data_IF_300283949977
#
_entry.id   IF_300283949977
#
_cell.length_a   1.000
_cell.length_b   1.000
_cell.length_c   1.000
_cell.angle_alpha   90.00
_cell.angle_beta   90.00
_cell.angle_gamma   90.00
#
_symmetry.space_group_name_H-M   'P 1'
#
loop_
_entity.id
_entity.type
_entity.pdbx_description
1 polymer ?
#
# COMPACT_ATOMS: atom_id res chain seq x y z
N UNK A 1 18.96 22.24 -3.03
CA UNK A 1 18.25 21.29 -3.94
C UNK A 1 17.39 22.39 -3.98
N UNK A 2 16.86 22.39 -5.33
CA UNK A 2 15.21 23.19 -5.13
C UNK A 2 13.80 22.05 -4.69
N UNK A 3 13.39 21.78 -3.55
CA UNK A 3 12.65 20.69 -2.58
C UNK A 3 11.23 21.09 -3.39
N UNK A 4 10.72 22.54 -3.97
CA UNK A 4 9.24 22.08 -4.30
C UNK A 4 8.78 21.31 -4.81
N UNK A 5 9.56 20.40 -5.91
CA UNK A 5 9.14 19.31 -6.92
C UNK A 5 9.35 18.16 -6.75
N UNK A 6 10.18 17.58 -5.47
CA UNK A 6 10.14 16.68 -4.89
C UNK A 6 9.05 15.54 -3.87
N UNK A 7 8.63 14.71 -3.88
CA UNK A 7 7.82 14.36 -2.84
C UNK A 7 8.53 13.51 -1.57
N UNK A 8 8.48 13.65 -0.82
CA UNK A 8 9.16 13.07 0.88
C UNK A 8 8.14 12.65 1.07
N UNK A 9 8.75 11.16 1.59
CA UNK A 9 7.55 10.56 2.27
C UNK A 9 8.60 10.23 3.80
N UNK A 10 7.96 10.16 4.74
CA UNK A 10 8.02 10.50 6.15
C UNK A 10 7.87 8.88 7.20
N UNK A 11 8.44 8.11 7.58
CA UNK A 11 7.71 7.20 8.29
C UNK A 11 8.55 7.42 9.33
N UNK A 12 7.20 7.46 10.59
CA UNK A 12 7.67 7.59 11.82
C UNK A 12 6.97 6.15 12.57
N UNK A 13 7.62 5.39 13.93
CA UNK A 13 6.99 5.02 14.64
C UNK A 13 6.22 5.54 16.39
N UNK A 14 6.21 6.93 15.92
CA UNK A 14 5.80 7.80 16.55
C UNK A 14 4.74 8.75 16.51
N UNK A 15 4.10 9.36 17.33
CA UNK A 15 2.86 10.45 17.06
C UNK A 15 3.30 11.70 18.12
N UNK A 16 3.52 12.87 17.79
CA UNK A 16 3.75 14.13 17.81
C UNK A 16 3.29 15.26 16.64
N UNK A 17 2.43 15.74 16.82
CA UNK A 17 2.09 17.23 15.99
C UNK A 17 3.14 18.05 16.31
N UNK A 18 3.66 18.17 17.18
CA UNK A 18 4.99 19.77 17.44
C UNK A 18 6.39 18.83 16.30
N UNK A 19 6.27 18.11 16.83
CA UNK A 19 7.61 17.35 15.71
C UNK A 19 7.57 17.51 14.00
N UNK A 20 6.59 17.05 13.67
CA UNK A 20 5.94 16.88 12.50
C UNK A 20 5.67 18.53 11.82
N UNK A 21 5.07 19.68 12.84
CA UNK A 21 5.19 20.85 12.50
C UNK A 21 6.52 21.72 12.42
N UNK A 22 7.65 21.40 12.81
CA UNK A 22 8.89 21.55 12.96
C UNK A 22 9.32 20.76 12.01
N UNK A 23 9.45 19.74 11.41
CA UNK A 23 9.79 18.74 10.29
C UNK A 23 9.27 19.49 8.81
N UNK A 24 7.95 20.02 8.64
CA UNK A 24 6.87 20.37 7.91
C UNK A 24 7.92 22.25 7.84
N UNK A 25 8.29 23.07 8.93
CA UNK A 25 8.83 24.11 8.65
C UNK A 25 9.91 24.18 8.00
N UNK A 26 10.54 23.23 8.18
CA UNK A 26 12.21 23.17 8.26
C UNK A 26 12.30 22.56 6.68
N UNK A 27 11.57 21.46 6.25
CA UNK A 27 11.89 21.30 4.40
C UNK A 27 11.25 21.83 3.91
N UNK A 28 10.20 23.03 3.82
CA UNK A 28 9.54 24.08 3.09
C UNK A 28 8.88 23.03 1.32
N UNK A 29 8.68 21.73 1.69
CA UNK A 29 8.10 21.26 0.55
C UNK A 29 6.87 21.21 0.92
N UNK A 30 6.07 21.41 -0.42
CA UNK A 30 4.44 20.78 -0.73
C UNK A 30 4.11 19.65 -0.57
N UNK A 31 5.16 18.87 -1.06
CA UNK A 31 5.09 17.53 -1.51
C UNK A 31 5.04 16.53 -0.93
N UNK A 32 5.13 16.91 0.98
CA UNK A 32 5.49 16.34 2.10
C UNK A 32 4.72 15.23 2.69
N UNK A 33 4.40 13.83 2.71
CA UNK A 33 3.93 13.08 3.11
C UNK A 33 4.38 12.17 4.40
N UNK A 34 3.67 11.67 5.34
CA UNK A 34 3.80 12.00 6.42
C UNK A 34 3.06 10.02 6.61
N UNK A 35 4.27 9.19 6.34
CA UNK A 35 3.22 7.77 7.08
C UNK A 35 3.00 7.07 8.41
N UNK A 36 2.31 8.48 9.25
CA UNK A 36 1.67 8.32 10.35
C UNK A 36 0.38 7.42 10.09
N UNK A 37 -0.17 6.44 10.75
CA UNK A 37 -0.84 5.33 10.62
C UNK A 37 -1.30 5.17 11.92
N UNK A 38 -2.42 5.94 12.63
CA UNK A 38 -3.09 5.17 14.01
C UNK A 38 -3.69 4.17 13.96
N UNK A 39 -4.92 3.80 13.14
CA UNK A 39 -5.43 2.67 12.87
C UNK A 39 -4.52 1.31 12.84
N UNK A 40 -3.57 2.21 11.34
CA UNK A 40 -2.73 0.91 11.12
C UNK A 40 -1.68 0.29 12.03
N UNK A 41 -1.22 1.50 13.02
CA UNK A 41 -0.50 1.15 13.95
C UNK A 41 -1.28 0.04 15.10
N UNK A 42 -2.72 0.57 15.30
CA UNK A 42 -3.43 -0.44 16.35
C UNK A 42 -3.59 -1.59 15.54
N UNK A 43 -3.98 -2.07 13.99
CA UNK A 43 -3.55 -3.38 13.30
C UNK A 43 -2.36 -3.96 13.53
N UNK A 44 -1.19 -3.11 13.34
CA UNK A 44 -0.03 -4.06 13.07
C UNK A 44 0.17 -4.79 14.31
N UNK A 45 0.27 -4.04 15.50
CA UNK A 45 0.90 -4.04 16.83
C UNK A 45 -0.55 -4.73 17.78
N UNK A 46 -1.69 -3.95 18.01
CA UNK A 46 -2.59 -4.45 18.81
C UNK A 46 -2.77 -3.48 19.60
N UNK A 47 -2.36 -1.87 19.34
CA UNK A 47 -1.78 -0.89 20.62
C UNK A 47 -2.08 0.37 19.79
N UNK A 48 -2.73 0.99 20.14
CA UNK A 48 -2.20 2.67 19.53
C UNK A 48 -1.19 3.18 20.75
N UNK A 49 -0.86 4.22 20.14
CA UNK A 49 0.51 4.99 20.60
C UNK A 49 0.52 5.45 22.43
N UNK A 50 -0.48 5.34 22.33
CA UNK A 50 -0.68 5.86 24.01
C UNK A 50 -2.32 5.20 24.15
N UNK A 51 -3.45 6.04 23.86
CA UNK A 51 -4.60 5.29 23.87
C UNK A 51 -5.25 6.07 22.80
N UNK A 52 -6.44 5.70 22.53
CA UNK A 52 -7.53 6.51 21.40
C UNK A 52 -7.91 7.53 21.95
N UNK A 53 -8.14 8.09 22.61
CA UNK A 53 -7.88 9.77 23.15
C UNK A 53 -7.54 10.58 22.62
N UNK A 54 -6.58 10.00 23.15
CA UNK A 54 -5.06 11.10 23.01
C UNK A 54 -4.40 10.91 21.57
N UNK A 55 -4.70 9.83 21.05
CA UNK A 55 -4.35 9.70 19.66
C UNK A 55 -4.84 9.96 18.72
N UNK A 56 -5.99 10.16 18.93
CA UNK A 56 -7.48 11.03 18.17
C UNK A 56 -6.70 12.97 18.57
N UNK A 57 -6.96 12.92 19.50
CA UNK A 57 -6.83 14.07 19.74
C UNK A 57 -4.98 15.03 19.14
N UNK A 58 -4.32 14.54 18.98
CA UNK A 58 -2.71 14.52 18.71
C UNK A 58 -2.68 14.38 17.14
N UNK A 59 -3.50 13.26 16.52
CA UNK A 59 -3.82 13.36 15.38
C UNK A 59 -4.53 14.62 14.43
N UNK A 60 -5.73 15.31 15.44
CA UNK A 60 -6.35 16.43 14.92
C UNK A 60 -5.53 17.50 15.12
N UNK A 61 -4.79 17.79 15.95
CA UNK A 61 -3.84 18.86 15.65
C UNK A 61 -2.33 18.94 14.25
N UNK A 62 -2.15 17.65 13.81
CA UNK A 62 -1.64 16.96 13.27
C UNK A 62 -2.31 17.78 11.90
N UNK A 63 -3.40 16.60 11.50
CA UNK A 63 -4.55 17.42 10.62
C UNK A 63 -4.66 18.47 10.06
N UNK A 64 -4.37 19.74 11.04
CA UNK A 64 -4.49 20.98 10.83
C UNK A 64 -3.56 21.54 10.87
N UNK A 65 -2.29 21.30 10.82
CA UNK A 65 -0.94 21.73 10.64
C UNK A 65 -0.18 21.37 9.40
N UNK A 66 -0.36 19.97 8.51
CA UNK A 66 -0.16 19.87 7.64
C UNK A 66 -1.09 19.05 6.55
N UNK A 67 -1.02 19.41 5.37
CA UNK A 67 -1.41 18.65 4.19
C UNK A 67 -1.66 16.99 4.12
N UNK A 68 -1.22 16.52 3.42
CA UNK A 68 -1.00 14.97 3.18
C UNK A 68 -0.74 14.27 4.86
N UNK A 69 -1.28 14.44 5.90
CA UNK A 69 -1.85 14.17 6.81
C UNK A 69 -1.96 12.85 7.52
N UNK A 70 -2.91 11.80 6.43
CA UNK A 70 -3.35 10.79 7.04
C UNK A 70 -3.01 10.23 5.91
N UNK A 71 -2.00 8.79 6.41
CA UNK A 71 -1.90 7.40 5.36
C UNK A 71 -2.36 6.52 5.74
N UNK A 72 -3.30 5.81 4.94
CA UNK A 72 -3.80 4.63 4.94
C UNK A 72 -2.54 3.43 4.40
N UNK A 73 -2.67 2.94 5.37
CA UNK A 73 -1.24 1.87 5.23
C UNK A 73 -2.08 0.48 4.58
N UNK A 74 -2.51 0.38 3.79
CA UNK A 74 -2.91 -0.93 3.07
C UNK A 74 -2.21 -1.85 2.50
N UNK A 75 -0.86 -1.91 3.00
CA UNK A 75 0.18 -2.47 2.41
C UNK A 75 0.58 -3.62 3.97
N UNK A 76 0.10 -2.77 4.93
CA UNK A 76 -0.11 -3.67 6.26
C UNK A 76 -0.55 -5.26 5.81
N UNK A 77 -2.00 -4.64 5.50
CA UNK A 77 -3.31 -6.37 4.98
C UNK A 77 -2.48 -7.23 4.43
N UNK A 78 -1.87 -6.85 2.94
CA UNK A 78 -1.32 -7.47 2.33
C UNK A 78 -0.24 -8.43 3.09
N UNK A 79 0.69 -7.53 3.19
CA UNK A 79 2.10 -8.12 3.87
C UNK A 79 1.75 -9.22 4.96
N UNK A 80 0.52 -9.01 5.93
CA UNK A 80 -0.49 -10.10 6.49
C UNK A 80 -0.80 -11.16 6.11
N UNK A 81 -1.06 -11.46 4.79
CA UNK A 81 -1.92 -12.51 3.91
C UNK A 81 -3.21 -12.02 3.40
N UNK A 82 -3.46 -10.79 3.47
CA UNK A 82 -4.88 -10.53 2.40
C UNK A 82 -4.66 -10.71 1.38
N UNK A 83 -6.00 -11.08 0.42
CA UNK A 83 -5.84 -10.99 -0.96
C UNK A 83 -6.00 -9.51 -1.16
N UNK A 84 -6.09 -9.20 -2.62
CA UNK A 84 -5.53 -8.42 -3.39
C UNK A 84 -7.53 -7.95 -3.15
N UNK A 85 -8.90 -8.51 -3.08
CA UNK A 85 -9.88 -8.38 -2.34
C UNK A 85 -9.84 -7.48 -1.20
N UNK A 86 -9.81 -8.32 -0.50
CA UNK A 86 -9.38 -7.88 0.89
C UNK A 86 -8.48 -7.14 1.44
N UNK A 87 -7.62 -6.56 0.81
CA UNK A 87 -6.88 -5.55 0.79
C UNK A 87 -7.45 -4.08 -0.10
N UNK A 88 -8.05 -4.36 -0.80
CA UNK A 88 -8.73 -3.13 -1.33
C UNK A 88 -10.27 -3.01 -0.54
N UNK A 89 -10.99 -3.59 0.14
CA UNK A 89 -11.99 -3.60 1.07
C UNK A 89 -11.68 -3.21 2.61
N UNK A 90 -10.41 -3.44 2.95
CA UNK A 90 -9.85 -3.33 4.51
C UNK A 90 -9.25 -1.47 3.98
N UNK A 91 -8.84 -1.41 3.08
CA UNK A 91 -8.01 -0.34 2.95
C UNK A 91 -9.26 0.68 2.83
N UNK A 92 -10.39 0.49 1.96
CA UNK A 92 -11.58 1.41 1.85
C UNK A 92 -12.32 1.92 3.24
N UNK A 93 -12.44 0.63 3.86
CA UNK A 93 -12.91 0.39 5.48
C UNK A 93 -12.35 1.57 6.31
N UNK A 94 -10.45 1.36 6.15
CA UNK A 94 -9.93 2.02 6.67
C UNK A 94 -9.79 3.46 7.15
N UNK A 95 -10.38 3.87 5.30
CA UNK A 95 -10.65 5.47 5.28
C UNK A 95 -11.94 5.65 5.50
N UNK A 96 -12.82 5.26 5.70
CA UNK A 96 -14.09 5.28 6.13
C UNK A 96 -14.06 5.44 6.93
N UNK A 97 -13.57 4.60 8.00
CA UNK A 97 -12.94 5.16 9.69
C UNK A 97 -12.21 6.02 9.93
N UNK A 98 -11.37 6.61 8.94
CA UNK A 98 -10.95 8.43 9.12
C UNK A 98 -12.00 9.36 8.93
N UNK A 99 -12.55 9.09 7.43
CA UNK A 99 -13.77 10.00 7.28
C UNK A 99 -14.90 10.23 8.59
N UNK A 100 -15.46 9.10 9.29
CA UNK A 100 -16.15 8.94 10.52
C UNK A 100 -15.65 9.94 11.33
N UNK A 101 -14.24 9.59 11.93
CA UNK A 101 -13.54 9.95 12.70
C UNK A 101 -13.26 11.71 13.08
N UNK A 102 -12.65 11.87 11.93
CA UNK A 102 -12.33 13.41 11.74
C UNK A 102 -13.03 14.41 10.70
N UNK A 103 -14.15 13.68 10.19
CA UNK A 103 -15.14 14.32 8.88
C UNK A 103 -14.50 14.48 7.49
N UNK A 104 -15.74 14.83 6.96
CA UNK A 104 -15.00 14.35 5.00
C UNK A 104 -14.19 15.80 4.75
N UNK A 105 -13.97 16.15 5.86
CA UNK A 105 -13.22 17.93 4.92
C UNK A 105 -11.81 16.84 5.05
N UNK A 106 -11.33 15.81 5.33
CA UNK A 106 -10.03 15.04 5.28
C UNK A 106 -9.77 14.90 4.20
N UNK A 107 -10.44 14.29 3.51
CA UNK A 107 -10.56 14.03 2.18
C UNK A 107 -9.48 13.85 1.44
N UNK A 108 -9.00 15.59 1.17
CA UNK A 108 -7.68 15.77 0.32
C UNK A 108 -6.84 15.36 0.97
N UNK A 109 -6.59 15.02 1.96
CA UNK A 109 -5.49 15.03 2.88
C UNK A 109 -5.39 13.67 3.42
N UNK A 110 -6.04 12.73 2.75
CA UNK A 110 -5.30 11.14 2.65
C UNK A 110 -4.89 10.82 1.14
N UNK A 111 -3.80 9.96 2.02
CA UNK A 111 -2.41 9.74 0.99
C UNK A 111 -2.55 7.73 1.32
N UNK A 112 -2.10 6.71 0.67
CA UNK A 112 -2.61 5.45 0.10
C UNK A 112 -1.17 4.98 -0.02
N UNK A 113 -1.19 3.51 1.20
CA UNK A 113 0.19 2.62 0.57
C UNK A 113 -0.20 1.66 0.31
N UNK A 114 -0.03 1.12 -0.65
CA UNK A 114 0.32 -0.50 -0.82
C UNK A 114 1.36 -1.39 -1.18
N UNK A 115 1.29 -2.53 -1.02
CA UNK A 115 2.10 -3.04 -1.59
C UNK A 115 1.64 -4.32 -2.96
N UNK A 116 2.66 -4.42 -3.84
CA UNK A 116 2.27 -4.86 -5.06
C UNK A 116 3.25 -6.31 -5.38
N UNK A 117 2.50 -6.97 -5.49
CA UNK A 117 2.37 -8.58 -5.79
C UNK A 117 3.11 -8.88 -7.17
N UNK A 118 3.36 -10.11 -7.31
CA UNK A 118 3.94 -10.60 -8.56
C UNK A 118 2.85 -10.99 -9.60
N UNK A 119 1.38 -10.97 -8.79
CA UNK A 119 0.52 -11.00 -10.23
C UNK A 119 -0.02 -9.75 -10.71
N UNK A 120 0.97 -9.55 -12.11
CA UNK A 120 1.24 -8.65 -12.82
C UNK A 120 -0.02 -7.57 -13.40
N UNK A 121 -1.46 -8.03 -14.05
CA UNK A 121 -2.29 -7.87 -14.45
C UNK A 121 -2.85 -7.39 -13.26
N UNK A 122 -3.41 -8.15 -12.27
CA UNK A 122 -4.20 -8.24 -11.01
C UNK A 122 -3.82 -7.38 -10.35
N UNK A 123 -2.17 -6.71 -10.02
CA UNK A 123 -1.90 -5.19 -9.51
C UNK A 123 -2.09 -4.17 -10.18
N UNK A 124 -1.96 -4.11 -11.25
CA UNK A 124 -2.54 -2.88 -12.40
C UNK A 124 -4.27 -2.68 -11.76
N UNK A 125 -5.06 -3.90 -12.22
CA UNK A 125 -6.66 -3.66 -11.96
C UNK A 125 -6.71 -3.56 -10.81
N UNK A 126 -5.80 -3.51 -9.48
CA UNK A 126 -5.93 -3.14 -8.29
C UNK A 126 -6.03 -1.74 -7.67
N UNK A 127 -4.77 -1.02 -8.05
CA UNK A 127 -4.55 0.44 -8.29
C UNK A 127 -5.93 0.99 -8.64
N UNK A 128 -6.20 0.71 -10.16
CA UNK A 128 -7.51 1.14 -10.81
C UNK A 128 -8.82 0.89 -10.03
N UNK A 129 -9.25 -0.16 -9.49
CA UNK A 129 -10.26 -0.43 -8.85
C UNK A 129 -10.45 0.30 -7.25
N UNK A 130 -9.22 0.40 -6.77
CA UNK A 130 -8.74 1.18 -5.67
C UNK A 130 -9.71 2.76 -5.75
N UNK A 131 -9.08 3.57 -7.39
CA UNK A 131 -9.27 4.89 -7.11
C UNK A 131 -11.03 4.83 -7.46
N UNK A 132 -11.41 3.97 -8.44
CA UNK A 132 -13.06 3.70 -8.65
C UNK A 132 -13.79 3.59 -7.46
N UNK A 133 -13.35 2.34 -6.39
CA UNK A 133 -13.78 3.02 -4.58
C UNK A 133 -13.94 3.65 -3.88
N UNK A 134 -12.75 4.58 -4.00
CA UNK A 134 -12.70 6.05 -3.04
C UNK A 134 -13.46 6.56 -4.31
N UNK A 135 -13.49 7.21 -4.65
CA UNK A 135 -14.28 7.94 -6.07
C UNK A 135 -16.07 7.87 -5.40
N UNK A 136 -16.52 6.45 -5.29
CA UNK A 136 -18.01 5.73 -4.72
C UNK A 136 -18.08 6.40 -3.58
N UNK A 137 -16.49 6.13 -2.75
CA UNK A 137 -17.25 6.41 -0.75
C UNK A 137 -17.52 7.91 -0.58
N UNK A 138 -16.09 8.52 -1.46
CA UNK A 138 -16.27 10.06 -1.20
C UNK A 138 -17.74 11.01 -2.13
N UNK A 139 -17.80 10.29 -2.94
CA UNK A 139 -19.34 10.74 -3.53
C UNK A 139 -20.58 10.13 -2.64
N UNK A 140 -20.37 9.08 -1.64
CA UNK A 140 -21.64 8.92 -0.82
C UNK A 140 -21.97 9.70 0.50
N UNK A 141 -20.28 10.24 0.61
CA UNK A 141 -19.75 11.22 1.85
C UNK A 141 -20.43 12.53 1.43
N UNK A 142 -20.64 12.95 0.37
CA UNK A 142 -21.28 14.07 -0.55
C UNK A 142 -19.75 15.56 -0.72
N UNK A 143 -18.95 14.36 -1.20
CA UNK A 143 -17.19 15.10 -1.30
C UNK A 143 -17.38 15.02 -2.59
N UNK A 144 -16.95 15.90 -3.63
CA UNK A 144 -16.72 16.14 -4.84
C UNK A 144 -15.33 15.11 -5.17
N UNK A 145 -15.30 14.40 -6.28
CA UNK A 145 -14.30 13.82 -7.10
C UNK A 145 -12.81 14.53 -6.10
N UNK A 146 -11.89 13.77 -5.38
CA UNK A 146 -10.92 14.66 -5.43
C UNK A 146 -9.56 13.39 -6.16
N UNK A 147 -8.51 13.94 -6.61
CA UNK A 147 -7.16 13.02 -6.94
C UNK A 147 -7.09 12.89 -5.73
N UNK A 148 -6.70 11.22 -5.67
CA UNK A 148 -5.68 10.41 -4.66
C UNK A 148 -4.12 10.10 -5.11
N UNK A 149 -3.38 10.21 -3.73
CA UNK A 149 -2.36 9.56 -3.82
C UNK A 149 -1.96 8.63 -3.61
N UNK A 150 -1.19 7.71 -4.27
CA UNK A 150 -1.24 6.34 -3.97
C UNK A 150 0.43 6.55 -3.78
N UNK A 151 0.89 5.86 -2.97
CA UNK A 151 2.08 5.42 -2.87
C UNK A 151 2.36 4.23 -2.72
N UNK A 152 3.53 3.43 -3.60
CA UNK A 152 3.55 1.81 -3.90
C UNK A 152 4.96 1.37 -3.34
N UNK A 153 4.66 -0.32 -2.80
CA UNK A 153 6.39 -0.88 -2.61
C UNK A 153 6.43 -2.38 -2.92
N UNK A 154 7.08 -2.81 -3.92
CA UNK A 154 7.02 -4.37 -3.54
C UNK A 154 6.56 -5.36 -2.42
N UNK A 155 6.20 -6.31 -2.88
CA UNK A 155 5.29 -6.97 -1.14
C UNK A 155 6.24 -7.81 -0.86
N UNK A 156 7.11 -7.90 0.42
CA UNK A 156 7.78 -9.20 1.13
C UNK A 156 7.29 -10.56 0.88
N UNK A 157 5.99 -10.61 0.52
CA UNK A 157 5.16 -12.33 0.39
C UNK A 157 5.68 -12.89 -0.27
N UNK A 158 6.48 -12.31 -1.56
CA UNK A 158 6.81 -13.15 -2.81
C UNK A 158 8.13 -13.01 -2.93
N UNK A 159 9.10 -12.66 -2.11
CA UNK A 159 11.06 -12.74 -1.94
C UNK A 159 11.18 -14.19 -1.60
N UNK A 160 11.96 -14.26 -1.66
CA UNK A 160 12.92 -15.65 -1.26
C UNK A 160 14.61 -15.56 -0.74
N UNK A 161 14.36 -16.17 -0.05
CA UNK A 161 16.72 -16.34 0.28
C UNK A 161 16.89 -17.06 -0.35
N UNK A 162 16.27 -18.12 -1.22
CA UNK A 162 16.55 -18.91 -1.90
C UNK A 162 17.09 -18.48 -3.71
N UNK A 163 18.32 -18.85 -3.92
CA UNK A 163 18.53 -17.21 -5.32
C UNK A 163 18.49 -16.40 -4.82
N UNK A 164 18.68 -15.52 -4.38
CA UNK A 164 17.80 -14.20 -3.86
C UNK A 164 18.10 -12.95 -4.80
N UNK A 165 18.91 -13.37 -5.61
CA UNK A 165 19.26 -12.00 -6.66
C UNK A 165 18.52 -12.28 -8.05
N UNK A 166 17.55 -12.87 -7.69
CA UNK A 166 16.41 -13.41 -8.71
C UNK A 166 14.82 -12.24 -8.11
N UNK A 167 15.22 -12.24 -6.77
CA UNK A 167 14.17 -10.80 -5.78
C UNK A 167 14.46 -9.73 -7.03
N UNK A 168 15.45 -9.45 -7.67
CA UNK A 168 15.78 -7.73 -8.64
C UNK A 168 14.90 -8.03 -9.99
N UNK A 169 14.41 -9.29 -10.62
CA UNK A 169 13.66 -9.33 -11.51
C UNK A 169 12.41 -9.07 -11.51
N UNK A 170 11.94 -9.68 -10.26
CA UNK A 170 9.96 -9.89 -8.94
C UNK A 170 10.26 -8.16 -9.26
N UNK A 171 10.93 -7.68 -8.39
CA UNK A 171 10.88 -6.02 -8.24
C UNK A 171 10.56 -4.85 -9.02
N UNK A 172 11.26 -5.38 -10.03
CA UNK A 172 11.11 -4.72 -11.41
C UNK A 172 10.13 -4.99 -12.10
N UNK A 173 9.61 -6.16 -12.19
CA UNK A 173 7.71 -6.23 -12.52
C UNK A 173 7.51 -5.87 -11.87
N UNK A 174 6.80 -5.99 -10.80
CA UNK A 174 6.01 -5.45 -9.76
C UNK A 174 5.98 -3.50 -9.64
N UNK A 175 7.53 -2.70 -10.03
CA UNK A 175 7.52 -2.15 -10.02
C UNK A 175 6.71 -1.40 -11.47
N UNK A 176 6.89 -2.48 -12.65
CA UNK A 176 6.30 -1.58 -13.83
C UNK A 176 4.66 -2.19 -13.60
N UNK A 177 4.18 -3.14 -13.40
CA UNK A 177 3.01 -3.20 -12.88
C UNK A 177 2.43 -1.73 -12.19
N UNK A 178 2.86 -1.46 -10.86
CA UNK A 178 2.46 -0.79 -10.23
C UNK A 178 2.46 0.47 -11.35
N UNK A 179 3.47 1.03 -12.31
CA UNK A 179 3.45 2.26 -13.17
C UNK A 179 2.20 2.39 -13.94
N UNK A 180 1.96 0.97 -14.31
CA UNK A 180 0.91 0.98 -15.37
C UNK A 180 -0.64 0.68 -14.80
N UNK A 181 -0.72 0.60 -13.39
CA UNK A 181 -1.64 0.36 -12.54
C UNK A 181 -2.12 1.71 -12.09
N UNK A 182 -1.14 2.76 -12.63
CA UNK A 182 -1.13 4.70 -12.28
C UNK A 182 -0.41 4.62 -10.71
N UNK A 183 -0.15 4.16 -9.98
CA UNK A 183 0.99 4.68 -9.14
C UNK A 183 1.23 6.06 -9.00
N UNK A 184 1.26 6.91 -8.18
CA UNK A 184 1.59 8.31 -8.14
C UNK A 184 3.12 8.28 -8.14
N UNK A 185 3.55 7.53 -6.54
CA UNK A 185 5.45 7.28 -6.44
C UNK A 185 5.56 6.36 -6.20
N UNK A 186 6.47 5.42 -6.42
CA UNK A 186 7.34 4.10 -6.65
C UNK A 186 7.81 4.15 -5.68
N UNK A 187 8.43 3.34 -4.88
CA UNK A 187 9.43 2.83 -3.80
C UNK A 187 10.18 1.55 -4.08
N UNK A 188 11.05 1.12 -4.77
CA UNK A 188 11.87 -0.04 -4.89
C UNK A 188 12.19 -0.23 -3.38
N UNK A 189 12.27 -2.30 -3.39
CA UNK A 189 13.28 -2.48 -2.22
C UNK A 189 14.32 -2.92 -2.92
N UNK A 190 15.23 -3.38 -2.00
CA UNK A 190 16.56 -3.95 -2.03
C UNK A 190 16.31 -5.40 -2.24
N UNK A 191 16.92 -6.06 -3.22
CA UNK A 191 16.56 -7.34 -3.65
C UNK A 191 16.81 -8.64 -2.25
N UNK A 192 17.96 -8.14 -1.42
CA UNK A 192 18.35 -8.23 -0.11
C UNK A 192 17.41 -8.30 1.09
N UNK A 193 16.49 -7.37 0.88
CA UNK A 193 15.97 -7.19 1.96
C UNK A 193 14.81 -7.55 2.84
N UNK A 194 14.78 -8.50 2.79
CA UNK A 194 14.16 -9.49 3.17
C UNK A 194 14.61 -10.31 4.75
N UNK A 195 16.32 -10.21 4.78
CA UNK A 195 17.30 -10.73 5.16
C UNK A 195 18.30 -10.46 5.24
N UNK A 196 18.55 -9.02 4.87
CA UNK A 196 19.97 -8.11 5.03
C UNK A 196 19.58 -6.42 5.81
N UNK A 197 20.17 -5.66 6.15
CA UNK A 197 20.46 -4.39 6.54
C UNK A 197 20.42 -3.91 4.78
N UNK A 198 19.89 -2.96 4.92
CA UNK A 198 20.33 -1.61 3.82
C UNK A 198 21.81 -1.69 3.34
N UNK A 199 22.21 -1.72 2.01
CA UNK A 199 23.72 -1.42 1.66
C UNK A 199 23.40 -0.81 0.33
N UNK A 200 24.41 -0.25 -0.07
CA UNK A 200 24.87 0.47 -0.92
C UNK A 200 24.72 -0.38 -2.46
N UNK A 201 25.10 -1.56 -3.23
CA UNK A 201 24.73 -2.19 -3.97
C UNK A 201 23.57 -2.16 -4.18
N UNK A 202 22.60 -3.02 -2.82
CA UNK A 202 21.22 -3.05 -3.01
C UNK A 202 20.64 -2.19 -2.86
N UNK A 203 20.80 -0.95 -2.64
CA UNK A 203 20.32 0.33 -3.14
C UNK A 203 20.62 0.78 -4.27
N UNK A 204 21.71 0.74 -4.37
CA UNK A 204 21.89 1.52 -6.14
C UNK A 204 21.22 0.35 -7.10
N UNK A 205 21.31 -1.01 -6.92
CA UNK A 205 20.12 -1.50 -7.99
C UNK A 205 19.11 -1.20 -8.10
N UNK A 206 18.27 -1.40 -6.72
CA UNK A 206 16.84 -0.65 -6.35
C UNK A 206 16.27 0.11 -7.54
N UNK A 207 17.43 1.21 -7.34
CA UNK A 207 17.23 2.54 -7.75
C UNK A 207 16.97 2.38 -9.43
N UNK A 208 18.81 1.90 -9.72
CA UNK A 208 18.65 1.44 -10.95
C UNK A 208 17.74 1.17 -11.87
N UNK A 209 16.94 0.35 -11.03
CA UNK A 209 15.48 -0.63 -11.56
C UNK A 209 14.98 0.50 -12.32
N UNK A 210 14.15 1.24 -11.30
CA UNK A 210 13.16 2.42 -11.69
C UNK A 210 13.39 3.43 -12.60
N UNK A 211 15.07 3.69 -12.70
CA UNK A 211 15.84 4.85 -13.41
C UNK A 211 15.80 3.86 -15.04
N UNK A 212 16.01 2.80 -14.75
CA UNK A 212 15.50 2.00 -16.65
C UNK A 212 13.63 2.06 -17.00
N UNK A 213 13.54 1.41 -15.70
CA UNK A 213 11.88 1.82 -16.28
C UNK A 213 11.25 3.50 -16.68
N UNK A 214 11.98 4.19 -16.05
CA UNK A 214 11.59 5.96 -16.43
C UNK A 214 12.32 6.23 -17.45
N UNK A 215 13.58 5.47 -17.72
CA UNK A 215 14.67 6.59 -18.51
C UNK A 215 14.67 5.64 -19.89
N UNK A 216 14.93 4.05 -20.06
CA UNK A 216 14.79 3.48 -20.69
C UNK A 216 13.82 2.85 -21.39
N UNK A 217 13.22 2.49 -20.56
CA UNK A 217 11.95 1.70 -20.85
C UNK A 217 10.31 2.28 -21.41
N UNK A 218 11.20 4.08 -21.11
CA UNK A 218 9.84 5.05 -21.45
C UNK A 218 8.44 5.62 -20.56
N UNK A 219 8.18 4.71 -19.54
CA UNK A 219 7.36 4.18 -18.91
C UNK A 219 6.56 5.72 -18.43
N UNK A 220 7.68 6.93 -18.82
CA UNK A 220 7.05 8.51 -18.06
C UNK A 220 6.32 8.58 -18.99
N UNK A 221 5.91 8.33 -20.38
CA UNK A 221 5.64 8.90 -21.65
C UNK A 221 3.87 9.20 -21.47
N UNK A 222 3.43 8.37 -20.80
CA UNK A 222 1.55 8.52 -20.71
C UNK A 222 1.67 7.86 -19.04
N UNK A 223 0.64 9.23 -19.07
CA UNK A 223 -0.28 8.30 -17.38
C UNK A 223 -1.22 7.27 -17.08
N UNK A 224 -1.61 6.55 -18.35
CA UNK A 224 -3.10 5.53 -18.45
C UNK A 224 -2.70 4.85 -19.40
N UNK A 225 -1.69 3.72 -19.45
CA UNK A 225 -1.56 2.88 -20.24
C UNK A 225 -2.66 1.56 -20.15
N UNK A 226 -3.15 1.42 -19.44
CA UNK A 226 -3.78 0.41 -19.37
C UNK A 226 -5.10 0.41 -20.06
N UNK A 227 -5.34 1.88 -20.03
CA UNK A 227 -6.74 1.76 -20.87
C UNK A 227 -7.43 1.50 -22.03
N UNK A 228 -8.63 1.38 -21.97
CA UNK A 228 -8.76 0.23 -23.02
C UNK A 228 -8.26 -1.29 -23.57
N UNK A 229 -7.85 -1.70 -22.71
CA UNK A 229 -7.73 -3.20 -22.54
C UNK A 229 -8.90 -3.47 -21.80
N UNK A 230 -9.42 -4.46 -22.64
CA UNK A 230 -10.77 -5.51 -22.01
C UNK A 230 -10.54 -6.07 -20.94
N UNK A 231 -9.34 -6.27 -20.78
CA UNK A 231 -8.74 -7.92 -20.00
C UNK A 231 -8.41 -6.78 -18.53
N UNK A 232 -8.47 -5.78 -18.92
CA UNK A 232 -7.55 -5.12 -17.51
C UNK A 232 -9.22 -4.26 -17.03
N UNK A 233 -10.03 -4.02 -17.61
CA UNK A 233 -10.87 -3.24 -17.26
C UNK A 233 -11.92 -4.08 -17.03
N UNK A 234 -12.32 -5.28 -17.54
CA UNK A 234 -12.87 -6.48 -16.96
C UNK A 234 -12.78 -6.68 -15.49
N UNK A 235 -11.38 -7.37 -15.28
CA UNK A 235 -10.79 -7.70 -13.94
C UNK A 235 -10.91 -6.33 -12.87
N UNK A 236 -10.56 -4.77 -13.46
CA UNK A 236 -10.41 -3.57 -12.53
C UNK A 236 -11.93 -3.52 -11.55
N UNK A 237 -13.44 -4.02 -13.10
CA UNK A 237 -14.81 -4.01 -12.21
C UNK A 237 -14.86 -4.88 -11.39
N UNK A 238 -14.28 -6.46 -11.36
CA UNK A 238 -14.33 -7.40 -10.40
C UNK A 238 -14.24 -7.37 -9.50
N UNK A 239 -13.15 -6.50 -9.56
CA UNK A 239 -12.35 -6.38 -7.83
C UNK A 239 -12.88 -5.37 -7.45
N UNK A 240 -13.49 -4.25 -8.25
CA UNK A 240 -14.20 -3.50 -7.50
C UNK A 240 -15.43 -4.14 -6.74
N UNK A 241 -16.41 -4.47 -7.22
CA UNK A 241 -17.11 -5.08 -6.95
C UNK A 241 -17.17 -6.10 -5.58
N UNK A 242 -16.32 -7.05 -5.75
CA UNK A 242 -15.98 -7.87 -4.54
C UNK A 242 -15.27 -7.08 -3.88
N UNK A 243 -14.71 -6.18 -3.61
CA UNK A 243 -13.95 -5.14 -2.62
C UNK A 243 -15.09 -4.80 -1.96
N UNK A 244 -16.17 -4.07 -2.85
CA UNK A 244 -17.49 -3.29 -2.16
C UNK A 244 -18.25 -4.18 -1.59
N UNK A 245 -18.47 -5.52 -2.20
CA UNK A 245 -18.83 -6.45 -1.17
C UNK A 245 -18.92 -6.72 0.33
N UNK A 246 -17.19 -6.80 0.21
CA UNK A 246 -16.87 -7.01 1.73
C UNK A 246 -16.86 -6.08 2.45
N UNK A 247 -16.38 -4.65 1.41
CA UNK A 247 -16.51 -3.53 2.68
C UNK A 247 -18.29 -3.47 3.31
N UNK A 248 -19.09 -3.41 2.48
CA UNK A 248 -20.73 -3.91 2.94
C UNK A 248 -20.56 -4.36 4.32
N UNK A 249 -20.18 -5.53 4.16
CA UNK A 249 -20.32 -5.96 4.94
C UNK A 249 -19.96 -5.87 6.86
N UNK A 250 -18.59 -5.47 6.39
CA UNK A 250 -17.63 -4.60 7.39
C UNK A 250 -18.01 -3.61 7.90
N UNK A 251 -18.98 -2.45 7.12
CA UNK A 251 -19.91 -1.45 7.71
C UNK A 251 -21.17 -2.18 8.19
N UNK A 252 -21.45 -2.98 7.67
CA UNK A 252 -23.29 -3.40 8.20
C UNK A 252 -22.78 -4.18 9.62
N UNK A 253 -21.03 -5.11 10.20
CA UNK A 253 -20.41 -5.72 10.89
C UNK A 253 -20.45 -4.49 12.06
N UNK A 254 -20.58 -3.13 12.47
CA UNK A 254 -20.13 -2.37 13.42
C UNK A 254 -19.08 -1.31 12.96
N UNK A 255 -18.52 -1.66 11.45
CA UNK A 255 -17.23 -0.38 10.55
C UNK A 255 -16.11 -1.52 11.25
N UNK A 256 -14.86 -0.54 10.64
CA UNK A 256 -13.76 -1.19 10.52
C UNK A 256 -13.28 -1.79 12.08
N UNK A 257 -13.25 -0.17 13.05
CA UNK A 257 -12.77 -0.34 14.19
C UNK A 257 -13.10 -1.64 14.82
N UNK A 258 -14.47 -1.47 15.15
CA UNK A 258 -14.98 -2.68 15.92
C UNK A 258 -14.58 -3.96 15.31
N UNK A 259 -14.74 -4.75 14.10
CA UNK A 259 -13.99 -5.61 13.69
C UNK A 259 -12.46 -5.76 13.37
N UNK A 260 -12.02 -4.97 13.83
CA UNK A 260 -10.47 -5.10 14.20
C UNK A 260 -9.94 -5.21 15.78
N UNK A 261 -10.59 -4.46 16.25
CA UNK A 261 -10.79 -5.00 17.86
C UNK A 261 -11.42 -6.35 18.50
N UNK A 262 -12.52 -6.45 17.79
CA UNK A 262 -12.92 -8.06 17.74
C UNK A 262 -12.39 -9.28 17.26
N UNK A 263 -11.08 -9.02 16.20
CA UNK A 263 -10.55 -9.55 15.77
C UNK A 263 -11.02 -10.49 14.55
N UNK A 264 -12.16 -10.25 13.97
CA UNK A 264 -12.77 -10.71 12.91
C UNK A 264 -12.07 -10.07 11.68
N UNK A 265 -11.07 -9.04 11.11
CA UNK A 265 -9.97 -8.72 10.07
C UNK A 265 -8.96 -9.53 10.64
N UNK A 266 -8.69 -10.17 11.27
CA UNK A 266 -7.02 -10.66 11.41
C UNK A 266 -7.50 -11.90 11.48
N UNK A 267 -8.49 -12.94 11.63
CA UNK A 267 -9.46 -14.20 11.60
C UNK A 267 -9.40 -14.24 10.14
N UNK A 268 -9.93 -13.06 9.24
CA UNK A 268 -10.03 -13.20 7.86
C UNK A 268 -8.73 -13.53 7.16
N UNK A 269 -7.67 -12.48 7.19
CA UNK A 269 -6.63 -12.29 6.56
C UNK A 269 -5.63 -13.47 7.34
N UNK A 270 -5.86 -14.51 8.27
CA UNK A 270 -5.59 -15.31 8.67
C UNK A 270 -5.55 -16.84 7.83
N UNK A 271 -6.69 -16.71 7.77
CA UNK A 271 -7.92 -18.04 6.67
C UNK A 271 -7.33 -17.96 4.97
N UNK A 272 -7.07 -16.86 4.96
CA UNK A 272 -6.18 -16.40 3.59
C UNK A 272 -4.73 -16.46 3.42
N UNK A 273 -4.28 -16.42 3.98
CA UNK A 273 -3.06 -16.53 4.50
C UNK A 273 -2.81 -18.07 4.31
N UNK A 274 -3.42 -18.72 5.01
CA UNK A 274 -3.08 -20.22 5.48
C UNK A 274 -3.81 -21.10 4.03
N UNK A 275 -4.45 -20.37 3.13
CA UNK A 275 -5.25 -20.75 1.92
C UNK A 275 -3.91 -20.82 0.75
N UNK A 276 -3.13 -19.66 1.24
CA UNK A 276 -1.63 -19.05 0.01
C UNK A 276 -0.87 -19.97 0.25
N UNK A 277 -0.51 -20.49 1.23
CA UNK A 277 0.26 -21.52 2.46
C UNK A 277 0.16 -22.77 1.88
N UNK A 278 -1.05 -23.15 1.74
CA UNK A 278 -1.45 -24.44 1.07
C UNK A 278 -1.77 -23.99 -0.80
N UNK A 279 -1.93 -23.61 -1.03
CA UNK A 279 -1.74 -23.46 -2.52
C UNK A 279 -0.21 -23.44 -3.13
N UNK A 280 0.58 -22.03 -2.59
CA UNK A 280 2.05 -22.73 -2.40
C UNK A 280 2.58 -24.04 -2.43
N UNK A 281 2.27 -24.67 -1.33
CA UNK A 281 2.59 -26.44 -0.87
C UNK A 281 2.24 -27.01 -1.78
N UNK A 282 0.86 -27.05 -2.52
CA UNK A 282 0.63 -27.64 -3.29
C UNK A 282 1.01 -27.52 -5.06
N UNK A 283 1.95 -26.24 -5.42
CA UNK A 283 2.40 -25.85 -6.45
C UNK A 283 1.38 -25.44 -7.46
N UNK A 284 0.23 -24.92 -6.83
CA UNK A 284 -0.62 -24.11 -7.77
C UNK A 284 -0.26 -22.58 -7.65
N UNK A 285 0.84 -22.09 -6.86
CA UNK A 285 1.16 -20.73 -6.74
C UNK A 285 2.86 -21.16 -7.20
N UNK A 286 3.63 -20.45 -7.78
CA UNK A 286 4.92 -20.90 -7.98
C UNK A 286 5.19 -19.96 -7.75
N UNK A 287 6.64 -19.73 -7.26
CA UNK A 287 7.79 -19.22 -6.86
C UNK A 287 9.14 -19.91 -6.94
N UNK A 288 9.87 -19.54 -8.31
CA UNK A 288 10.72 -19.86 -9.03
C UNK A 288 12.00 -19.74 -8.01
N UNK A 289 12.99 -20.98 -8.33
CA UNK A 289 14.00 -20.89 -7.27
C UNK A 289 13.99 -21.53 -5.57
N UNK A 290 12.25 -21.38 -5.78
CA UNK A 290 11.22 -21.90 -4.21
C UNK A 290 10.76 -23.16 -4.43
N UNK A 291 9.81 -23.43 -4.73
CA UNK A 291 9.00 -24.37 -5.01
C UNK A 291 9.18 -24.70 -6.88
N UNK A 292 9.73 -24.10 -7.74
CA UNK A 292 9.77 -24.96 -8.91
C UNK A 292 11.38 -24.07 -9.27
N UNK A 293 12.35 -25.31 -10.31
CA UNK A 293 13.44 -25.07 -10.56
C UNK A 293 14.85 -24.70 -9.36
N UNK A 294 14.26 -25.07 -8.62
CA UNK A 294 15.33 -25.06 -7.23
C UNK A 294 16.90 -24.97 -8.04
N UNK A 295 17.75 -23.98 -7.07
CA UNK A 295 19.51 -24.73 -7.57
C UNK A 295 20.11 -25.05 -6.56
N UNK A 296 20.17 -26.48 -6.85
CA UNK A 296 20.87 -27.05 -6.20
C UNK A 296 22.17 -26.87 -5.53
N UNK A 297 22.61 -26.02 -6.31
CA UNK A 297 24.36 -25.18 -5.88
C UNK A 297 24.23 -24.18 -4.50
N UNK A 298 22.83 -23.94 -4.38
CA UNK A 298 22.10 -22.58 -3.18
C UNK A 298 22.50 -22.86 -1.86
N UNK A 299 23.59 -23.00 -1.55
CA UNK A 299 24.56 -22.94 -0.13
C UNK A 299 23.88 -21.69 1.39
N UNK A 300 22.79 -21.76 1.79
CA UNK A 300 22.61 -20.58 2.92
C UNK A 300 23.53 -20.80 3.85
#
# INVERSE_FOLDING_TARGET
IDTEEIFIYLNFEFLNAVFVSEIKDYCKSNCLYFQIDIIGNLAKTGNWFFNLKSDLKEKNKYIQSVNNSICVNASLYQNAGASIIQELAYALAHTNEYIELFGKSIAPKIHYTFSIGSNYFFEIAKLRAFRLLVDVLLTEHGVKSTPIHIFTKPSLRNKTIYDYNVNMLRTTSECMSAILGGSNTISNSSYDAIFHKSNEFGERISRTQLLILQEESCLQAAQNFADGSYYIDSITSQLAEKALTIFKEIEKGGGFLDQLKSGVIQKKIKESAQKEEADFVNKKIILVGTNLQQNTNDHM
#
